data_IF_937151781995
#
_entry.id   IF_937151781995
#
_cell.length_a   1.000
_cell.length_b   1.000
_cell.length_c   1.000
_cell.angle_alpha   90.00
_cell.angle_beta   90.00
_cell.angle_gamma   90.00
#
_symmetry.space_group_name_H-M   'P 1'
#
loop_
_entity.id
_entity.type
_entity.pdbx_description
1 polymer ?
#
# COMPACT_ATOMS: atom_id res chain seq x y z
N UNK A 1 23.68 1.66 19.05
CA UNK A 1 22.88 1.03 18.82
C UNK A 1 22.87 -0.04 18.29
N UNK A 2 21.66 -0.85 18.11
CA UNK A 2 21.50 -1.77 17.35
C UNK A 2 21.07 -1.26 16.44
N UNK A 3 21.38 -2.06 15.07
CA UNK A 3 20.49 -1.46 13.75
C UNK A 3 20.34 -2.85 12.67
N UNK A 4 19.66 -2.93 11.41
CA UNK A 4 19.64 -3.59 10.14
C UNK A 4 20.49 -2.61 9.46
N UNK A 5 21.35 -3.09 8.91
CA UNK A 5 22.54 -2.42 7.79
C UNK A 5 22.28 -3.15 6.68
N UNK A 6 22.03 -1.99 5.64
CA UNK A 6 22.71 -2.80 3.99
C UNK A 6 23.59 -1.97 3.90
N UNK A 7 25.00 -2.96 3.22
CA UNK A 7 26.31 -2.61 3.09
C UNK A 7 26.07 -2.50 1.41
N UNK A 8 25.34 -3.32 0.68
CA UNK A 8 25.59 -3.66 -0.52
C UNK A 8 24.02 -3.69 -1.06
N UNK A 9 23.61 -3.34 -2.51
CA UNK A 9 22.42 -3.24 -3.28
C UNK A 9 22.27 -3.93 -3.67
N UNK A 10 20.38 -4.79 -2.45
CA UNK A 10 19.99 -5.83 -3.20
C UNK A 10 20.17 -7.12 -2.32
N UNK A 11 21.03 -6.80 -1.21
CA UNK A 11 21.68 -7.97 0.20
C UNK A 11 20.15 -7.73 0.55
N UNK A 12 19.91 -8.55 1.80
CA UNK A 12 19.45 -8.37 2.90
C UNK A 12 19.92 -7.48 4.07
N UNK A 13 19.22 -6.62 4.84
CA UNK A 13 20.08 -5.96 5.86
C UNK A 13 20.90 -7.17 6.93
N UNK A 14 21.71 -6.62 7.46
CA UNK A 14 22.45 -7.58 9.16
C UNK A 14 22.02 -6.71 10.01
N UNK A 15 21.93 -7.35 10.60
CA UNK A 15 21.58 -7.33 12.36
C UNK A 15 23.00 -7.10 13.31
N UNK A 16 23.30 -5.44 13.56
CA UNK A 16 24.69 -5.31 13.88
C UNK A 16 24.53 -4.53 14.45
N UNK A 17 25.83 -3.67 15.07
CA UNK A 17 26.12 -2.36 15.68
C UNK A 17 26.03 -1.50 14.77
N UNK A 18 25.74 -0.48 14.91
CA UNK A 18 25.48 1.04 14.55
C UNK A 18 25.77 1.94 15.37
N UNK A 19 26.70 3.38 15.52
CA UNK A 19 26.53 4.62 15.69
C UNK A 19 25.62 5.43 15.92
N UNK A 20 25.58 5.77 17.26
CA UNK A 20 24.23 6.35 17.49
C UNK A 20 23.56 7.40 16.59
N UNK A 21 22.68 7.89 16.19
CA UNK A 21 22.42 9.28 15.29
C UNK A 21 22.27 10.22 16.51
N UNK A 22 22.53 10.87 15.57
CA UNK A 22 23.02 12.51 15.76
C UNK A 22 21.79 13.74 15.61
N UNK A 23 21.41 14.53 16.79
CA UNK A 23 20.86 15.59 16.06
C UNK A 23 20.98 16.09 15.26
N UNK A 24 20.05 16.84 13.97
CA UNK A 24 21.08 17.54 13.01
C UNK A 24 20.00 17.99 12.47
N UNK A 25 19.88 19.09 11.46
CA UNK A 25 18.63 19.88 10.59
C UNK A 25 17.23 19.78 11.32
N UNK A 26 16.91 19.82 12.35
CA UNK A 26 16.08 20.24 13.15
C UNK A 26 15.41 19.17 13.49
N UNK A 27 16.02 17.44 13.23
CA UNK A 27 15.76 16.60 13.59
C UNK A 27 15.76 15.83 14.87
N UNK A 28 15.19 15.30 15.76
CA UNK A 28 15.05 14.66 17.37
C UNK A 28 15.64 13.38 17.24
N UNK A 29 16.60 12.76 17.99
CA UNK A 29 17.05 11.53 18.22
C UNK A 29 15.56 10.91 18.93
N UNK A 30 15.02 9.81 18.46
CA UNK A 30 13.42 9.04 19.00
C UNK A 30 14.06 7.42 19.53
N UNK A 31 13.52 7.05 20.04
CA UNK A 31 13.69 5.35 20.63
C UNK A 31 12.31 4.58 19.62
N UNK A 32 13.06 3.89 18.57
CA UNK A 32 11.49 3.44 17.42
C UNK A 32 11.27 1.89 18.35
N UNK A 33 10.28 2.22 17.98
CA UNK A 33 9.26 0.98 18.47
C UNK A 33 8.58 -0.48 17.98
N UNK A 34 8.54 0.21 16.20
CA UNK A 34 8.15 -0.58 15.41
C UNK A 34 8.31 -0.17 14.16
N UNK A 35 8.46 -0.86 13.16
CA UNK A 35 9.03 -0.26 11.97
C UNK A 35 8.37 -1.66 11.42
N UNK A 36 7.33 -1.13 10.27
CA UNK A 36 7.32 -1.98 9.05
C UNK A 36 8.15 -2.23 7.54
N UNK A 37 8.09 -3.59 7.51
CA UNK A 37 8.98 -4.65 6.38
C UNK A 37 7.92 -3.94 5.20
N UNK A 38 8.36 -3.06 4.45
CA UNK A 38 7.35 -3.47 2.78
C UNK A 38 7.54 -3.20 2.07
N UNK A 39 7.26 -3.73 0.35
CA UNK A 39 7.82 -3.62 -1.05
C UNK A 39 8.66 -2.28 -1.26
N UNK A 40 7.78 -1.41 -0.63
CA UNK A 40 8.89 -0.13 -0.35
C UNK A 40 9.95 0.19 -0.20
N UNK A 41 10.78 -0.48 1.05
CA UNK A 41 11.94 -0.39 1.58
C UNK A 41 12.28 -1.54 0.84
N UNK A 42 12.20 -2.57 0.77
CA UNK A 42 12.95 -3.60 -0.05
C UNK A 42 12.97 -3.18 -1.45
N UNK A 43 12.24 -2.63 -2.23
CA UNK A 43 12.63 -1.81 -3.65
C UNK A 43 13.48 -0.46 -3.45
N UNK A 44 13.85 0.14 -2.34
CA UNK A 44 14.24 1.23 -2.20
C UNK A 44 15.74 1.12 -2.11
N UNK A 45 16.38 -0.59 -0.98
CA UNK A 45 17.57 -0.93 -0.92
C UNK A 45 17.88 -1.75 -2.03
N UNK A 46 16.77 -2.06 -2.96
CA UNK A 46 17.16 -3.34 -4.38
C UNK A 46 18.13 -2.42 -5.12
N UNK A 47 18.56 -0.78 -5.43
CA UNK A 47 18.96 -0.49 -6.05
C UNK A 47 18.63 -0.01 -7.57
N UNK A 48 17.15 -0.82 -7.48
CA UNK A 48 16.18 -1.01 -8.88
C UNK A 48 15.32 0.01 -9.14
N UNK A 49 15.29 0.56 -7.66
CA UNK A 49 13.98 1.41 -7.78
C UNK A 49 14.19 2.81 -8.10
N UNK A 50 13.26 3.86 -8.87
CA UNK A 50 13.93 5.45 -9.11
C UNK A 50 14.10 5.91 -7.87
N UNK A 51 13.56 6.13 -6.96
CA UNK A 51 14.23 6.79 -5.62
C UNK A 51 15.38 6.03 -5.15
N UNK A 52 15.97 5.08 -5.54
CA UNK A 52 17.23 4.16 -4.78
C UNK A 52 18.31 5.53 -4.81
N UNK A 53 18.68 6.17 -5.71
CA UNK A 53 19.68 7.20 -5.98
C UNK A 53 19.86 8.29 -4.88
N UNK A 54 18.70 8.18 -4.19
CA UNK A 54 18.54 9.23 -3.06
C UNK A 54 19.26 8.70 -1.71
N UNK A 55 19.60 7.10 -1.75
CA UNK A 55 20.24 6.07 -1.13
C UNK A 55 21.49 6.78 -1.10
N UNK A 56 22.43 6.52 0.03
CA UNK A 56 24.06 6.63 0.30
C UNK A 56 24.30 5.12 1.71
N UNK A 57 25.01 3.56 0.54
CA UNK A 57 25.25 3.18 1.15
C UNK A 57 26.51 3.15 2.37
N UNK A 58 26.49 2.55 3.51
CA UNK A 58 26.01 2.11 4.06
C UNK A 58 24.63 2.41 4.76
N UNK A 59 23.47 1.92 4.35
CA UNK A 59 22.10 2.65 5.03
C UNK A 59 21.07 1.60 5.83
N UNK A 60 20.56 2.40 6.70
CA UNK A 60 19.60 1.94 8.02
C UNK A 60 18.26 1.51 7.12
N UNK A 61 17.33 0.50 6.59
CA UNK A 61 15.57 0.92 5.93
C UNK A 61 15.03 1.09 6.59
N UNK A 62 13.92 1.15 6.23
CA UNK A 62 12.89 1.40 7.21
C UNK A 62 11.86 2.79 6.81
N UNK A 63 11.19 3.09 6.11
CA UNK A 63 10.53 4.19 5.40
C UNK A 63 9.33 4.44 5.96
N UNK A 64 8.59 3.26 7.01
CA UNK A 64 7.39 3.76 7.66
C UNK A 64 7.83 2.88 9.05
N UNK A 65 7.25 3.43 10.29
CA UNK A 65 7.43 2.79 11.76
C UNK A 65 6.79 3.92 12.77
N UNK A 66 7.19 3.64 14.15
CA UNK A 66 6.67 4.02 15.34
C UNK A 66 8.15 4.44 15.98
N UNK A 67 7.74 5.98 16.40
CA UNK A 67 9.04 6.13 17.18
C UNK A 67 8.33 6.90 18.60
N UNK A 68 9.09 6.62 19.77
CA UNK A 68 8.74 7.37 20.73
C UNK A 68 9.38 8.52 21.10
N UNK A 69 9.16 9.96 21.11
CA UNK A 69 9.87 10.86 21.61
C UNK A 69 10.13 10.87 22.94
N UNK A 70 10.92 12.24 23.38
CA UNK A 70 11.82 12.25 24.71
C UNK A 70 10.43 12.44 25.65
N UNK A 71 9.39 13.26 25.02
CA UNK A 71 7.85 13.54 25.88
C UNK A 71 7.37 12.44 25.80
N UNK A 72 7.59 11.15 25.67
CA UNK A 72 6.60 10.29 25.63
C UNK A 72 5.64 10.20 24.37
N UNK A 73 5.13 11.13 23.75
CA UNK A 73 4.93 11.00 22.95
C UNK A 73 5.09 10.10 21.74
N UNK A 74 4.32 9.10 21.11
CA UNK A 74 4.06 8.17 19.95
C UNK A 74 3.95 8.99 18.88
N UNK A 75 5.01 8.81 18.21
CA UNK A 75 4.77 9.39 16.45
C UNK A 75 4.96 7.97 15.15
N UNK A 76 3.77 8.16 14.60
CA UNK A 76 4.31 7.75 13.08
C UNK A 76 5.22 8.85 11.70
N UNK A 77 5.98 8.48 11.35
CA UNK A 77 7.16 9.46 11.15
C UNK A 77 7.89 8.40 9.91
N UNK A 78 8.23 8.83 8.75
CA UNK A 78 9.29 8.66 7.72
C UNK A 78 11.07 9.06 8.31
N UNK A 79 11.01 7.95 8.46
CA UNK A 79 13.36 8.28 9.03
C UNK A 79 13.53 9.28 8.17
N UNK A 80 14.62 10.20 8.96
CA UNK A 80 15.51 10.97 8.17
C UNK A 80 16.84 10.18 7.66
N UNK A 81 17.20 10.40 6.50
CA UNK A 81 18.21 9.91 5.62
C UNK A 81 19.67 10.17 6.78
N UNK A 82 20.56 9.17 6.76
CA UNK A 82 20.66 7.78 6.62
C UNK A 82 19.52 7.04 7.59
N UNK A 83 19.12 7.26 8.43
CA UNK A 83 18.62 6.41 9.38
C UNK A 83 17.51 6.25 9.32
N UNK A 84 17.01 4.99 9.27
CA UNK A 84 15.56 4.30 8.80
C UNK A 84 15.10 3.90 10.37
N UNK A 85 13.88 3.03 9.93
CA UNK A 85 13.27 2.72 10.96
C UNK A 85 13.93 1.68 11.70
N UNK A 86 14.36 1.10 10.80
CA UNK A 86 14.75 -0.67 11.45
C UNK A 86 15.91 -0.63 12.01
N UNK A 87 16.26 0.16 13.58
CA UNK A 87 16.93 0.29 14.27
C UNK A 87 16.45 0.64 15.81
N UNK A 88 17.01 0.64 16.91
CA UNK A 88 16.94 0.81 17.89
C UNK A 88 16.28 2.71 18.78
N UNK A 89 17.05 3.43 17.70
CA UNK A 89 16.86 4.59 17.67
C UNK A 89 16.99 5.33 15.94
N UNK A 90 16.83 5.96 16.00
CA UNK A 90 16.29 7.34 14.35
C UNK A 90 16.54 8.30 14.78
N UNK A 91 17.03 9.41 13.71
CA UNK A 91 16.36 10.46 13.45
C UNK A 91 14.98 10.87 12.83
N UNK A 92 13.96 11.69 13.79
CA UNK A 92 12.73 12.06 13.36
C UNK A 92 12.44 13.83 13.36
N UNK A 93 11.77 14.34 12.04
CA UNK A 93 11.62 14.84 11.75
C UNK A 93 10.07 15.71 12.64
N UNK A 94 10.24 15.71 13.31
CA UNK A 94 8.71 16.59 14.72
C UNK A 94 7.79 17.21 13.35
N UNK A 95 8.21 18.50 12.64
CA UNK A 95 6.86 19.10 11.84
C UNK A 95 6.51 17.63 11.04
N UNK A 96 6.88 16.88 10.26
CA UNK A 96 6.35 15.81 9.42
C UNK A 96 5.79 14.70 9.67
N UNK A 97 5.83 14.65 11.38
CA UNK A 97 5.87 13.30 12.41
C UNK A 97 3.65 13.59 12.44
N UNK A 98 3.11 12.01 12.53
CA UNK A 98 1.95 11.88 13.17
C UNK A 98 1.73 11.38 14.50
N UNK A 99 0.98 11.90 14.90
CA UNK A 99 0.84 11.22 16.51
C UNK A 99 0.03 10.29 16.31
N UNK A 100 0.42 9.18 17.13
CA UNK A 100 -0.56 7.84 17.12
C UNK A 100 -1.81 7.88 18.50
N UNK A 101 -2.39 8.01 18.23
CA UNK A 101 -3.71 7.57 19.78
C UNK A 101 -3.03 6.20 20.11
N UNK A 102 -3.18 6.88 21.90
CA UNK A 102 -2.91 5.86 22.87
C UNK A 102 -3.55 4.07 22.93
N UNK A 103 -4.99 4.34 22.29
CA UNK A 103 -5.67 3.26 22.09
C UNK A 103 -5.34 2.67 20.85
N UNK A 104 -4.48 2.69 19.88
CA UNK A 104 -3.14 1.84 19.08
C UNK A 104 -2.31 1.59 18.90
N UNK A 105 -1.78 0.23 18.94
CA UNK A 105 -0.60 -0.07 19.14
C UNK A 105 0.21 -0.01 18.92
N UNK A 106 1.94 -0.11 18.87
CA UNK A 106 2.67 0.60 17.96
C UNK A 106 3.11 -0.36 16.45
N UNK A 107 2.88 -1.80 16.79
CA UNK A 107 2.60 -2.57 15.90
C UNK A 107 1.84 -2.20 15.02
N UNK A 108 0.80 -2.24 14.81
CA UNK A 108 -0.22 -1.98 14.07
C UNK A 108 -0.05 -0.25 13.52
N UNK A 109 0.05 0.52 14.46
CA UNK A 109 0.27 1.26 13.66
C UNK A 109 0.96 1.93 12.78
N UNK A 110 2.56 1.02 12.75
CA UNK A 110 3.39 1.12 12.00
C UNK A 110 3.12 0.13 10.34
N UNK A 111 1.87 -0.52 11.01
CA UNK A 111 1.53 -0.94 9.55
C UNK A 111 0.92 -0.05 8.67
N UNK A 112 -0.09 0.32 9.14
CA UNK A 112 -0.97 1.00 8.09
C UNK A 112 -0.57 2.22 7.22
N UNK A 113 0.26 3.30 7.64
CA UNK A 113 0.82 4.20 6.79
C UNK A 113 1.33 3.84 5.26
N UNK A 114 1.84 3.19 5.10
CA UNK A 114 2.40 2.41 3.40
C UNK A 114 0.53 1.98 3.21
N UNK A 115 0.36 1.15 3.22
CA UNK A 115 -0.99 0.49 2.50
C UNK A 115 -2.08 1.49 2.60
N UNK A 116 -2.73 2.57 3.48
CA UNK A 116 -3.57 3.20 3.80
C UNK A 116 -3.42 4.55 3.04
N UNK A 117 -2.00 5.45 2.81
CA UNK A 117 -1.99 6.15 2.19
C UNK A 117 -1.68 5.98 0.89
N UNK A 118 -1.10 4.76 0.44
CA UNK A 118 -1.51 4.05 -1.04
C UNK A 118 -2.68 3.68 -1.41
N UNK A 119 -3.93 3.49 -0.63
CA UNK A 119 -4.65 2.83 -1.40
C UNK A 119 -5.62 4.71 -1.01
N UNK A 120 -5.37 5.44 0.11
CA UNK A 120 -5.94 6.54 -0.53
C UNK A 120 -6.12 7.79 -1.44
N UNK A 121 -4.82 7.68 -1.92
CA UNK A 121 -3.99 8.11 -2.96
C UNK A 121 -4.82 7.74 -4.13
N UNK A 122 -5.05 6.22 -4.13
CA UNK A 122 -5.79 5.50 -5.50
C UNK A 122 -7.48 5.70 -5.12
N UNK A 123 -7.64 6.10 -4.26
CA UNK A 123 -9.59 6.25 -4.40
C UNK A 123 -9.44 7.40 -4.56
N UNK A 124 -8.94 8.75 -3.65
CA UNK A 124 -9.23 9.97 -3.64
C UNK A 124 -8.64 10.57 -4.94
N UNK A 125 -7.48 10.30 -4.92
CA UNK A 125 -6.87 11.16 -6.56
C UNK A 125 -7.05 10.77 -7.81
N UNK A 126 -6.86 9.20 -7.62
CA UNK A 126 -6.24 8.72 -9.47
C UNK A 126 -7.72 8.51 -9.65
N UNK A 127 -8.38 7.42 -8.50
CA UNK A 127 -10.16 7.49 -9.48
C UNK A 127 -10.93 7.89 -8.87
N UNK A 128 -10.56 8.59 -7.92
CA UNK A 128 -11.94 10.07 -7.75
C UNK A 128 -12.93 9.49 -7.54
N UNK A 129 -12.88 8.47 -6.50
CA UNK A 129 -14.44 7.54 -6.25
C UNK A 129 -15.27 8.73 -5.71
N UNK A 130 -16.23 8.31 -6.22
CA UNK A 130 -18.08 8.83 -5.18
C UNK A 130 -18.84 8.05 -4.67
N UNK A 131 -19.62 8.38 -3.55
CA UNK A 131 -20.80 7.37 -3.35
C UNK A 131 -21.57 7.38 -4.29
N UNK A 132 -21.44 5.93 -4.10
CA UNK A 132 -21.91 4.87 -4.93
C UNK A 132 -21.47 4.23 -6.23
N UNK A 133 -20.22 5.02 -6.45
CA UNK A 133 -19.59 4.06 -7.32
C UNK A 133 -19.10 2.27 -7.44
N UNK A 134 -19.17 2.19 -8.67
CA UNK A 134 -19.20 0.45 -8.26
C UNK A 134 -17.31 0.06 -8.81
N UNK A 135 -16.84 0.12 -7.69
CA UNK A 135 -15.35 -0.44 -8.31
C UNK A 135 -14.87 -1.97 -8.11
N UNK A 136 -13.52 -2.13 -8.95
CA UNK A 136 -12.91 -3.73 -8.93
C UNK A 136 -12.01 -3.15 -8.13
N UNK A 137 -11.32 -4.22 -7.62
CA UNK A 137 -9.92 -3.98 -6.53
C UNK A 137 -9.28 -4.98 -7.29
N UNK A 138 -8.35 -5.27 -8.05
CA UNK A 138 -7.31 -6.21 -8.34
C UNK A 138 -6.25 -6.29 -7.58
N UNK A 139 -6.06 -7.60 -6.99
CA UNK A 139 -4.92 -7.98 -5.87
C UNK A 139 -5.32 -7.66 -4.65
N UNK A 140 -6.80 -7.82 -4.39
CA UNK A 140 -7.46 -7.20 -3.52
C UNK A 140 -7.07 -8.32 -1.81
N UNK A 141 -6.81 -9.43 -1.61
CA UNK A 141 -5.70 -10.33 -0.79
C UNK A 141 -4.58 -9.83 -0.15
N UNK A 142 -4.13 -8.51 -1.10
CA UNK A 142 -2.82 -8.65 -0.12
C UNK A 142 -2.85 -7.00 0.57
N UNK A 143 -2.26 -7.14 1.25
CA UNK A 143 -2.31 -5.90 2.60
C UNK A 143 -3.01 -4.23 1.79
N UNK A 144 -2.40 -3.94 0.96
CA UNK A 144 -3.02 -2.59 0.36
C UNK A 144 -4.26 -2.80 -0.26
N UNK A 145 -4.49 -3.87 -1.50
CA UNK A 145 -5.86 -3.94 -1.61
C UNK A 145 -6.62 -4.06 -0.60
N UNK A 146 -6.48 -5.28 0.54
CA UNK A 146 -7.66 -5.03 1.58
C UNK A 146 -7.78 -4.01 2.26
N UNK A 147 -7.14 -3.40 2.39
CA UNK A 147 -6.92 -1.58 3.09
C UNK A 147 -8.03 -1.00 2.11
N UNK A 148 -7.79 -1.08 0.75
CA UNK A 148 -8.39 0.01 -0.46
C UNK A 148 -9.86 -0.72 -0.07
N UNK A 149 -10.10 -1.59 -0.48
CA UNK A 149 -11.67 -2.29 -0.19
C UNK A 149 -12.34 -1.78 0.68
N UNK A 150 -11.62 -1.75 2.11
CA UNK A 150 -12.32 -1.21 3.16
C UNK A 150 -12.30 0.17 3.38
N UNK A 151 -11.65 0.79 2.88
CA UNK A 151 -12.18 2.34 2.76
C UNK A 151 -12.92 2.66 1.55
N UNK A 152 -12.79 1.97 0.95
CA UNK A 152 -13.91 2.10 -0.47
C UNK A 152 -14.99 2.19 0.31
N UNK A 153 -15.63 1.03 1.30
CA UNK A 153 -16.92 1.21 1.50
C UNK A 153 -17.08 2.28 2.67
N UNK A 154 -16.20 2.08 3.78
CA UNK A 154 -16.33 2.75 5.12
C UNK A 154 -16.22 4.69 4.76
N UNK A 155 -15.27 4.88 4.15
CA UNK A 155 -14.10 6.44 3.94
C UNK A 155 -14.98 6.71 2.65
N UNK A 156 -15.09 6.40 1.19
CA UNK A 156 -15.12 7.03 0.21
C UNK A 156 -16.74 6.61 -0.43
N UNK A 157 -17.60 5.74 0.25
CA UNK A 157 -18.90 5.15 0.17
C UNK A 157 -19.75 4.55 -0.92
N UNK A 158 -18.06 3.99 -1.69
CA UNK A 158 -18.29 2.92 -2.92
C UNK A 158 -19.66 2.07 -2.74
N UNK A 159 -20.29 2.03 -3.75
CA UNK A 159 -21.69 1.57 -3.67
C UNK A 159 -22.07 -0.22 -4.24
N UNK A 160 -20.90 -0.37 -5.03
CA UNK A 160 -20.28 -2.14 -4.79
C UNK A 160 -18.82 -2.22 -5.15
N UNK A 161 -18.31 -2.87 -4.47
CA UNK A 161 -16.74 -2.97 -4.16
C UNK A 161 -16.48 -5.01 -4.98
N UNK A 162 -16.27 -4.83 -6.05
CA UNK A 162 -15.86 -6.57 -6.07
C UNK A 162 -14.07 -6.63 -6.37
N UNK A 163 -13.90 -7.97 -5.97
CA UNK A 163 -12.26 -8.07 -5.27
C UNK A 163 -11.97 -8.73 -5.97
N UNK A 164 -10.57 -9.05 -6.91
CA UNK A 164 -10.23 -10.00 -7.40
C UNK A 164 -9.04 -10.67 -6.67
N UNK A 165 -8.63 -11.85 -6.31
CA UNK A 165 -7.28 -12.30 -5.75
C UNK A 165 -7.49 -13.84 -5.87
N UNK A 166 -6.05 -14.28 -5.62
CA UNK A 166 -5.93 -16.19 -5.08
C UNK A 166 -6.14 -16.53 -4.32
N UNK A 167 -5.83 -15.81 -3.18
CA UNK A 167 -6.44 -16.34 -1.61
C UNK A 167 -7.68 -16.13 -1.22
N UNK A 168 -8.50 -17.72 -1.35
CA UNK A 168 -9.85 -17.94 -1.46
C UNK A 168 -10.07 -17.39 -0.07
N UNK A 169 -9.59 -17.63 1.09
CA UNK A 169 -9.66 -17.25 2.47
C UNK A 169 -9.71 -16.05 2.65
N UNK A 170 -8.74 -15.59 2.04
CA UNK A 170 -8.83 -13.68 2.50
C UNK A 170 -9.95 -13.21 1.45
N UNK A 171 -10.58 -13.64 0.16
CA UNK A 171 -11.51 -13.17 -0.20
C UNK A 171 -12.95 -13.33 0.06
N UNK A 172 -13.10 -14.57 1.07
CA UNK A 172 -13.78 -14.73 2.23
C UNK A 172 -13.96 -13.73 3.22
N UNK A 173 -13.00 -13.73 3.74
CA UNK A 173 -13.14 -12.77 4.96
C UNK A 173 -12.77 -10.78 3.79
N UNK A 174 -12.65 -10.36 3.00
CA UNK A 174 -12.94 -9.40 2.34
C UNK A 174 -14.54 -9.02 2.44
N UNK A 175 -15.82 -10.31 2.11
CA UNK A 175 -16.73 -10.08 1.84
C UNK A 175 -17.23 -10.05 3.26
N UNK A 176 -16.91 -10.28 4.45
CA UNK A 176 -17.29 -9.61 5.86
C UNK A 176 -16.52 -8.31 6.05
N UNK A 177 -15.91 -7.62 5.61
CA UNK A 177 -15.44 -6.11 5.69
C UNK A 177 -15.57 -4.85 4.79
N UNK A 178 -16.34 -5.85 3.45
CA UNK A 178 -17.03 -4.55 2.82
C UNK A 178 -16.62 -5.00 1.37
N UNK A 179 -16.38 -5.98 0.64
CA UNK A 179 -16.34 -6.71 -0.30
C UNK A 179 -17.76 -7.10 -0.75
N UNK A 180 -18.44 -6.73 -2.23
CA UNK A 180 -19.91 -7.90 -2.26
C UNK A 180 -20.01 -8.75 -3.16
N UNK A 181 -18.72 -8.75 -3.95
CA UNK A 181 -18.57 -10.24 -4.48
C UNK A 181 -17.23 -10.45 -5.01
N UNK A 182 -16.69 -11.25 -5.34
CA UNK A 182 -15.44 -12.12 -5.40
C UNK A 182 -15.19 -12.63 -6.71
N UNK A 183 -13.89 -12.81 -6.84
CA UNK A 183 -13.28 -13.79 -8.37
C UNK A 183 -11.73 -14.19 -7.68
N UNK A 184 -12.12 -15.25 -8.05
CA UNK A 184 -10.74 -16.20 -7.25
C UNK A 184 -9.95 -16.11 -8.55
N UNK A 185 -8.91 -15.42 -8.79
CA UNK A 185 -7.71 -15.82 -9.75
C UNK A 185 -7.05 -17.09 -10.15
N UNK A 186 -7.44 -17.52 -10.65
CA UNK A 186 -6.81 -19.21 -11.35
C UNK A 186 -7.71 -19.75 -10.70
N UNK A 187 -8.74 -20.20 -10.29
CA UNK A 187 -9.82 -20.90 -10.72
C UNK A 187 -10.89 -20.30 -11.41
N UNK A 188 -11.34 -19.04 -11.12
CA UNK A 188 -12.23 -18.64 -11.99
C UNK A 188 -11.64 -18.26 -13.34
N UNK A 189 -12.64 -17.92 -14.40
CA UNK A 189 -11.72 -16.81 -15.77
C UNK A 189 -12.45 -15.64 -15.30
N UNK A 190 -11.21 -15.26 -14.89
CA UNK A 190 -11.15 -13.50 -14.46
C UNK A 190 -11.97 -12.69 -15.88
N UNK A 191 -11.71 -12.64 -17.01
CA UNK A 191 -11.77 -11.93 -17.50
C UNK A 191 -13.65 -12.24 -18.25
N UNK A 192 -13.79 -13.10 -18.12
CA UNK A 192 -15.63 -13.87 -18.23
C UNK A 192 -16.13 -13.20 -17.42
N UNK A 193 -15.75 -13.42 -16.07
CA UNK A 193 -16.33 -12.90 -14.46
C UNK A 193 -16.82 -11.23 -14.81
N UNK A 194 -14.91 -10.84 -15.35
CA UNK A 194 -15.01 -9.22 -14.81
C UNK A 194 -16.28 -8.55 -15.99
N UNK A 195 -16.08 -9.44 -17.27
CA UNK A 195 -17.21 -9.01 -18.34
C UNK A 195 -18.86 -9.09 -17.81
N UNK A 196 -19.15 -10.37 -17.47
CA UNK A 196 -20.70 -10.43 -16.94
C UNK A 196 -21.03 -8.96 -15.77
N UNK A 197 -19.88 -9.36 -14.89
CA UNK A 197 -19.91 -8.17 -13.83
C UNK A 197 -20.24 -6.42 -14.50
N UNK A 198 -19.56 -6.42 -15.27
CA UNK A 198 -19.39 -5.00 -16.03
C UNK A 198 -21.09 -4.75 -16.65
N UNK A 199 -21.00 -5.91 -17.45
CA UNK A 199 -22.73 -5.78 -18.48
C UNK A 199 -23.74 -5.56 -17.30
N UNK A 200 -23.99 -6.25 -15.99
CA UNK A 200 -24.75 -6.23 -15.24
C UNK A 200 -24.95 -4.51 -14.52
N UNK A 201 -23.29 -4.26 -14.13
CA UNK A 201 -23.49 -2.82 -13.46
C UNK A 201 -22.05 -2.56 -14.15
N UNK A 202 -21.94 -0.98 -14.76
CA UNK A 202 -20.44 -1.00 -15.29
C UNK A 202 -19.62 -0.60 -14.31
N UNK A 203 -18.34 -1.19 -14.14
CA UNK A 203 -17.74 -0.34 -13.27
C UNK A 203 -16.90 1.12 -13.33
N UNK A 204 -17.06 2.05 -12.55
CA UNK A 204 -16.87 3.15 -12.49
C UNK A 204 -15.12 3.76 -12.45
N UNK A 205 -14.69 2.43 -11.64
CA UNK A 205 -13.34 2.65 -10.91
C UNK A 205 -12.54 1.16 -11.27
N UNK A 206 -11.43 0.98 -11.28
CA UNK A 206 -10.55 -0.40 -11.06
C UNK A 206 -9.14 -0.05 -10.50
N UNK A 207 -8.89 -0.52 -9.38
CA UNK A 207 -7.99 -0.24 -8.84
C UNK A 207 -6.71 -1.69 -8.83
N UNK A 208 -5.94 -1.30 -9.28
CA UNK A 208 -4.76 -2.49 -9.60
C UNK A 208 -3.86 -2.53 -9.09
N UNK A 209 -3.37 -3.42 -8.35
CA UNK A 209 -2.14 -3.65 -7.54
C UNK A 209 -1.36 -5.46 -8.61
N UNK A 210 -2.10 -5.37 -9.35
CA UNK A 210 -1.10 -6.73 -9.99
C UNK A 210 -0.29 -6.24 -11.56
N UNK A 211 -1.13 -5.70 -12.20
CA UNK A 211 -0.60 -5.16 -13.62
C UNK A 211 -0.46 -7.14 -14.56
N UNK A 212 0.56 -6.93 -15.48
CA UNK A 212 0.52 -7.93 -16.14
C UNK A 212 -0.64 -8.91 -16.89
N UNK A 213 -0.69 -10.04 -17.07
CA UNK A 213 -1.61 -10.61 -17.47
C UNK A 213 -2.83 -10.56 -16.88
N UNK A 214 -3.32 -10.24 -15.95
CA UNK A 214 -4.76 -9.95 -14.79
C UNK A 214 -5.19 -8.63 -15.67
N UNK A 215 -4.24 -7.85 -15.82
CA UNK A 215 -4.63 -6.03 -16.12
C UNK A 215 -4.92 -6.35 -17.59
N UNK A 216 -4.38 -6.98 -18.73
CA UNK A 216 -5.02 -7.52 -19.87
C UNK A 216 -5.84 -7.95 -19.98
N UNK A 217 -6.60 -9.54 -18.89
CA UNK A 217 -7.54 -9.76 -19.45
C UNK A 217 -8.68 -8.87 -18.63
N UNK A 218 -8.65 -7.34 -17.26
CA UNK A 218 -9.64 -7.12 -17.10
C UNK A 218 -10.32 -6.03 -17.95
N UNK A 219 -9.25 -5.21 -18.79
CA UNK A 219 -9.29 -4.66 -19.91
C UNK A 219 -9.87 -4.87 -21.07
N UNK A 220 -9.41 -6.20 -21.62
CA UNK A 220 -10.18 -7.00 -22.44
C UNK A 220 -11.30 -7.10 -22.17
N UNK A 221 -11.69 -7.44 -20.64
CA UNK A 221 -13.34 -7.59 -20.55
C UNK A 221 -14.31 -6.25 -20.41
N UNK A 222 -13.47 -5.32 -20.51
CA UNK A 222 -13.86 -3.86 -20.60
C UNK A 222 -14.25 -3.09 -21.58
N UNK A 223 -13.68 -3.66 -22.48
CA UNK A 223 -13.64 -3.39 -23.91
C UNK A 223 -15.11 -3.90 -24.67
N UNK A 224 -15.78 -3.31 -25.48
CA UNK A 224 -16.93 -3.82 -26.43
C UNK A 224 -16.48 -3.83 -27.80
N UNK A 225 -17.17 -4.82 -28.24
CA UNK A 225 -17.08 -4.98 -30.17
C UNK A 225 -18.24 -4.18 -30.45
N UNK A 226 -19.34 -3.65 -29.48
CA UNK A 226 -20.61 -2.80 -30.10
C UNK A 226 -20.96 -1.84 -30.64
N UNK A 227 -20.54 -1.19 -32.08
CA UNK A 227 -20.94 0.27 -31.95
C UNK A 227 -22.18 1.00 -31.21
N UNK A 228 -23.08 0.51 -30.84
CA UNK A 228 -24.19 1.10 -30.24
C UNK A 228 -23.78 0.83 -28.56
N UNK A 229 -22.77 0.59 -27.80
CA UNK A 229 -22.61 0.18 -26.76
C UNK A 229 -22.51 1.59 -25.73
N UNK A 230 -23.26 1.48 -25.21
CA UNK A 230 -23.97 2.78 -23.65
C UNK A 230 -22.19 3.50 -23.28
N UNK A 231 -22.43 4.67 -23.47
CA UNK A 231 -21.24 5.37 -23.41
C UNK A 231 -21.02 5.04 -21.58
N UNK A 232 -19.92 4.79 -20.91
CA UNK A 232 -19.36 4.71 -19.61
C UNK A 232 -18.12 4.82 -19.82
N UNK A 233 -17.39 5.53 -18.41
CA UNK A 233 -16.16 6.25 -18.29
C UNK A 233 -15.92 5.40 -17.13
N UNK A 234 -14.70 4.47 -17.15
CA UNK A 234 -14.23 3.34 -16.38
C UNK A 234 -12.69 4.39 -16.31
N UNK A 235 -12.32 4.80 -14.92
CA UNK A 235 -10.75 5.34 -14.33
C UNK A 235 -10.20 4.08 -13.57
N UNK A 236 -8.80 3.62 -14.66
CA UNK A 236 -8.42 2.67 -14.01
C UNK A 236 -6.97 3.11 -13.39
N UNK A 237 -6.94 2.66 -12.26
CA UNK A 237 -5.78 3.40 -11.55
C UNK A 237 -4.82 2.11 -11.47
N UNK A 238 -3.69 2.31 -12.16
CA UNK A 238 -2.51 1.69 -11.90
C UNK A 238 -1.63 1.78 -10.55
N UNK A 239 -1.64 0.81 -9.84
CA UNK A 239 -0.98 1.03 -8.60
C UNK A 239 0.06 -0.08 -8.04
N UNK A 240 0.00 -1.24 -8.50
CA UNK A 240 1.37 -2.42 -8.32
C UNK A 240 1.22 -2.94 -9.57
N UNK A 241 2.95 -3.88 -9.76
CA UNK A 241 3.30 -4.57 -10.52
C UNK A 241 3.77 -5.97 -9.91
N UNK A 242 2.49 -6.89 -8.88
CA UNK A 242 2.34 -7.87 -8.60
C UNK A 242 2.25 -9.14 -9.36
N UNK A 243 1.91 -9.23 -10.52
CA UNK A 243 1.69 -10.16 -11.56
C UNK A 243 2.74 -9.92 -12.94
N UNK A 244 3.15 -8.42 -13.52
CA UNK A 244 4.06 -8.07 -14.21
C UNK A 244 4.37 -6.53 -14.14
N UNK A 245 5.78 -6.66 -14.47
CA UNK A 245 6.09 -5.20 -14.87
C UNK A 245 5.80 -4.29 -16.02
N UNK A 246 5.17 -5.15 -16.80
CA UNK A 246 4.69 -4.64 -18.67
C UNK A 246 3.35 -5.46 -18.69
N UNK A 247 2.29 -5.18 -19.42
CA UNK A 247 1.59 -5.49 -20.14
C UNK A 247 1.19 -4.99 -21.82
N UNK A 248 0.32 -5.90 -22.63
CA UNK A 248 -0.10 -5.71 -24.01
C UNK A 248 -1.48 -4.57 -23.79
N UNK A 249 -1.33 -3.55 -24.44
CA UNK A 249 -2.87 -3.11 -24.64
C UNK A 249 -2.87 -2.57 -25.89
N UNK A 250 -3.86 -3.51 -26.91
CA UNK A 250 -4.67 -3.61 -27.80
C UNK A 250 -4.89 -1.81 -28.24
N UNK A 251 -4.73 -1.15 -29.06
CA UNK A 251 -5.43 0.26 -28.98
C UNK A 251 -7.06 -0.10 -29.17
N UNK A 252 -7.07 -0.98 -29.99
CA UNK A 252 -8.84 -1.28 -29.76
C UNK A 252 -9.49 -1.44 -28.50
N UNK A 253 -9.16 -1.41 -27.74
CA UNK A 253 -9.82 -1.42 -26.12
C UNK A 253 -9.91 -0.15 -25.62
N UNK A 254 -8.61 0.51 -25.97
CA UNK A 254 -9.21 2.32 -25.51
C UNK A 254 -9.93 2.94 -26.49
N UNK A 255 -10.15 2.27 -27.62
CA UNK A 255 -11.16 3.32 -28.44
C UNK A 255 -12.50 2.69 -28.75
N UNK A 256 -12.66 1.53 -28.15
CA UNK A 256 -13.56 0.99 -28.01
C UNK A 256 -14.74 1.10 -26.65
N UNK A 257 -13.85 1.15 -25.36
CA UNK A 257 -14.81 1.69 -24.30
C UNK A 257 -13.81 3.36 -23.78
N UNK A 258 -14.38 3.98 -23.17
CA UNK A 258 -14.09 5.05 -22.54
C UNK A 258 -13.24 4.72 -21.21
N UNK A 259 -12.25 4.57 -21.49
CA UNK A 259 -10.97 4.14 -20.21
C UNK A 259 -9.88 4.92 -20.27
N UNK A 260 -9.43 5.91 -18.93
CA UNK A 260 -8.66 6.46 -18.57
C UNK A 260 -7.71 5.45 -17.72
N UNK A 261 -6.46 5.34 -18.02
CA UNK A 261 -5.42 4.69 -17.37
C UNK A 261 -4.48 6.06 -16.41
N UNK A 262 -4.47 5.83 -15.10
CA UNK A 262 -3.53 6.60 -14.90
C UNK A 262 -2.54 5.84 -13.56
N UNK A 263 -1.02 6.31 -13.40
CA UNK A 263 -0.35 5.98 -12.12
C UNK A 263 -0.56 6.40 -10.54
N UNK A 264 -0.33 5.57 -9.98
CA UNK A 264 -0.06 6.15 -8.49
C UNK A 264 0.95 5.38 -8.30
N UNK A 265 1.67 6.37 -7.41
CA UNK A 265 3.35 6.36 -7.00
C UNK A 265 3.88 7.50 -6.49
N UNK A 266 4.88 7.43 -5.94
CA UNK A 266 5.54 9.14 -5.04
C UNK A 266 5.78 10.05 -6.39
N UNK A 267 5.96 9.83 -7.52
CA UNK A 267 6.57 10.28 -8.68
C UNK A 267 5.49 10.93 -9.71
N UNK A 268 4.42 10.52 -9.35
CA UNK A 268 2.92 10.31 -10.43
C UNK A 268 1.51 11.29 -9.54
N UNK A 269 2.10 11.65 -7.77
CA UNK A 269 0.90 12.24 -7.16
C UNK A 269 1.70 13.61 -6.93
N UNK A 270 1.18 14.56 -6.84
CA UNK A 270 1.74 16.02 -6.58
C UNK A 270 1.76 15.77 -4.86
N UNK A 271 2.99 16.47 -4.80
CA UNK A 271 3.69 16.25 -3.11
C UNK A 271 2.44 17.09 -2.32
N UNK A 272 1.85 18.01 -2.28
CA UNK A 272 0.81 18.64 -1.75
C UNK A 272 -0.56 17.50 -1.60
N UNK A 273 -1.07 16.81 -2.41
CA UNK A 273 -1.66 15.71 -2.29
C UNK A 273 -1.35 15.23 -0.89
N UNK A 274 0.23 14.30 -1.31
CA UNK A 274 0.48 13.32 -0.64
C UNK A 274 0.41 13.67 0.74
N UNK A 275 1.42 15.40 0.96
CA UNK A 275 1.35 16.03 2.37
C UNK A 275 -0.15 15.83 3.00
N UNK A 276 -1.01 16.65 2.28
CA UNK A 276 -2.61 16.37 2.84
C UNK A 276 -2.86 15.49 2.99
N UNK A 277 -2.81 14.33 2.38
CA UNK A 277 -3.60 12.54 2.47
C UNK A 277 -2.55 12.38 4.28
N UNK A 278 -1.24 12.40 4.69
CA UNK A 278 -0.60 12.36 5.18
C UNK A 278 -1.21 12.93 6.50
N UNK A 279 -1.30 14.53 6.26
CA UNK A 279 -1.22 15.07 7.18
C UNK A 279 -3.50 15.18 8.19
N UNK A 280 -4.09 14.84 6.84
CA UNK A 280 -5.70 14.22 7.72
C UNK A 280 -6.11 13.54 7.31
N UNK A 281 -5.55 12.36 6.26
CA UNK A 281 -6.58 10.82 6.01
C UNK A 281 -5.40 9.96 7.22
N UNK A 282 -4.35 10.25 7.63
CA UNK A 282 -3.21 9.01 8.80
C UNK A 282 -4.06 8.90 9.88
N UNK A 283 -4.68 10.45 10.35
CA UNK A 283 -5.35 10.29 12.10
C UNK A 283 -6.27 9.69 12.12
N UNK A 284 -7.39 9.60 10.66
CA UNK A 284 -8.52 9.11 10.68
C UNK A 284 -8.37 7.57 10.65
N UNK A 285 -7.54 6.88 9.63
CA UNK A 285 -7.09 6.04 9.43
C UNK A 285 -6.94 5.39 10.95
N UNK A 286 -5.91 5.64 11.58
CA UNK A 286 -5.54 5.48 13.04
C UNK A 286 -7.25 5.31 14.00
N UNK A 287 -7.63 5.94 13.74
CA UNK A 287 -9.06 6.23 14.33
C UNK A 287 -9.77 5.16 14.16
N UNK A 288 -10.23 4.76 12.50
CA UNK A 288 -11.17 3.44 12.13
C UNK A 288 -10.14 2.44 12.53
N UNK A 289 -8.91 2.33 12.79
CA UNK A 289 -8.12 1.02 13.40
C UNK A 289 -8.63 0.90 14.96
N UNK A 290 -8.36 2.51 15.58
CA UNK A 290 -8.92 1.99 17.34
C UNK A 290 -10.85 1.54 17.13
N UNK A 291 -11.63 1.98 16.37
CA UNK A 291 -12.71 1.69 16.18
C UNK A 291 -13.22 0.39 15.75
N UNK A 292 -11.84 -0.58 15.31
CA UNK A 292 -12.25 -1.73 14.39
C UNK A 292 -12.96 -1.63 13.44
N UNK A 293 -13.09 -0.53 12.86
CA UNK A 293 -13.24 0.01 11.24
C UNK A 293 -12.59 -0.61 10.19
N UNK A 294 -10.95 -0.61 10.31
CA UNK A 294 -9.96 -0.52 9.80
C UNK A 294 -9.13 -1.74 10.13
N UNK A 295 -9.35 -2.95 9.39
CA UNK A 295 -8.32 -4.14 10.13
C UNK A 295 -7.30 -4.30 9.00
N UNK A 296 -5.95 -4.70 9.74
CA UNK A 296 -5.41 -5.23 8.90
C UNK A 296 -4.31 -6.29 9.42
N UNK A 297 -4.01 -7.65 8.63
CA UNK A 297 -3.50 -8.81 9.52
C UNK A 297 -1.58 -8.46 9.73
N UNK A 298 -1.47 -8.33 10.56
CA UNK A 298 0.16 -8.13 11.28
C UNK A 298 0.64 -9.17 12.04
N UNK A 299 1.96 -8.85 11.77
CA UNK A 299 3.10 -10.29 12.49
C UNK A 299 4.19 -9.54 13.05
N UNK A 300 4.15 -9.39 14.08
CA UNK A 300 5.63 -9.24 15.11
C UNK A 300 6.69 -10.13 15.06
N UNK A 301 7.84 -9.76 14.50
CA UNK A 301 8.88 -10.06 15.15
C UNK A 301 10.23 -9.04 15.29
N UNK A 302 10.88 -10.30 16.09
CA UNK A 302 11.94 -8.85 16.99
C UNK A 302 12.73 -8.56 15.13
N UNK A 303 13.81 -7.54 15.67
CA UNK A 303 14.77 -6.97 14.85
C UNK A 303 16.13 -8.01 14.16
N UNK A 304 16.23 -8.54 15.50
CA UNK A 304 17.01 -9.35 15.37
C UNK A 304 16.86 -10.54 14.20
N UNK A 305 15.48 -10.69 13.79
CA UNK A 305 15.20 -11.79 12.86
C UNK A 305 15.07 -10.87 11.46
N UNK A 306 15.85 -9.92 11.21
CA UNK A 306 15.66 -9.24 10.36
C UNK A 306 16.06 -9.90 8.67
N UNK A 307 17.22 -10.71 8.93
CA UNK A 307 17.99 -11.36 7.63
C UNK A 307 16.81 -12.32 7.02
N UNK A 308 15.98 -13.16 8.38
CA UNK A 308 15.09 -14.28 8.01
C UNK A 308 13.72 -13.72 7.15
N UNK A 309 13.91 -12.30 7.85
CA UNK A 309 12.01 -11.50 7.71
C UNK A 309 12.27 -11.13 6.51
N UNK A 310 12.96 -10.58 5.67
CA UNK A 310 13.20 -9.79 4.73
C UNK A 310 13.12 -10.67 3.51
N UNK A 311 13.57 -12.07 3.61
CA UNK A 311 14.07 -13.41 2.44
C UNK A 311 12.13 -14.41 2.66
N UNK A 312 11.81 -14.30 3.85
CA UNK A 312 10.88 -14.91 3.61
C UNK A 312 9.22 -14.85 3.30
N UNK A 313 8.50 -15.52 2.34
CA UNK A 313 7.66 -15.23 1.99
C UNK A 313 6.44 -14.82 3.17
N UNK A 314 6.20 -13.31 2.94
CA UNK A 314 4.80 -12.97 3.79
C UNK A 314 3.04 -13.53 3.53
N UNK A 315 2.97 -13.95 4.85
CA UNK A 315 1.42 -14.21 4.75
C UNK A 315 0.40 -13.57 3.79
N UNK A 316 -0.59 -13.97 3.08
CA UNK A 316 -1.16 -12.65 2.27
C UNK A 316 -2.41 -11.95 2.80
N UNK A 317 -2.36 -10.86 2.38
CA UNK A 317 -2.39 -9.75 3.79
C UNK A 317 -2.60 -9.59 4.96
N UNK A 318 -0.78 -10.24 4.78
CA UNK A 318 -0.11 -9.74 6.51
C UNK A 318 0.74 -9.10 6.51
N UNK A 319 1.11 -7.90 7.30
CA UNK A 319 2.25 -6.98 7.01
C UNK A 319 3.31 -7.61 8.36
N UNK A 320 4.54 -7.71 7.88
CA UNK A 320 5.56 -7.70 8.85
C UNK A 320 5.78 -6.68 9.54
N UNK A 321 6.49 -6.69 10.54
CA UNK A 321 6.77 -5.44 11.72
C UNK A 321 7.73 -6.22 12.53
N UNK A 322 8.98 -5.52 12.48
CA UNK A 322 9.95 -5.27 13.43
C UNK A 322 9.97 -4.90 14.56
N UNK A 323 10.21 -5.00 15.58
CA UNK A 323 10.74 -4.68 16.61
C UNK A 323 11.62 -4.44 17.41
N UNK A 324 12.37 -3.49 17.39
CA UNK A 324 13.84 -3.36 18.12
C UNK A 324 13.43 -4.38 19.64
#
# INVERSE_FOLDING_TARGET
MKAAVVEEWGRAPIYTDHPEPVARDGGVVATVEASALTNLTKGLVSGKHYASGELTLPVIPGADGVARLEDGTRVYTGALKPYGMMAERTLVDPDGAVVIPDDVDSVTAAAIPNPGVSAWMSLEHAAAIRPGDNVLVLGATGVTGSTAVQLAKSAFGAGRVVVAGRDTTRLDWLRTVGADDAIAIGTDDLRARVARLHAERPFDAVLDYLWGEPAEQVLDALGTSELAARYHHTRYAQIGSMAGLTMTLPAGILRSAAITISGVGLGSIPPEVIGRIRAQALPKMFAMVAAGELQLGVEARSLTEVERAWTAKEPSGTRIVLTP
#
